data_IF_563632030123
#
_entry.id   IF_563632030123
#
_cell.length_a   1.000
_cell.length_b   1.000
_cell.length_c   1.000
_cell.angle_alpha   90.00
_cell.angle_beta   90.00
_cell.angle_gamma   90.00
#
_symmetry.space_group_name_H-M   'P 1'
#
loop_
_entity.id
_entity.type
_entity.pdbx_description
1 polymer ?
#
# COMPACT_ATOMS: atom_id res chain seq x y z
N UNK A 1 77.20 -31.61 -15.58
CA UNK A 1 76.45 -30.92 -16.20
C UNK A 1 75.57 -30.79 -15.28
N UNK A 2 75.30 -29.82 -14.09
CA UNK A 2 74.05 -29.87 -13.00
C UNK A 2 72.87 -28.99 -13.68
N UNK A 3 71.69 -29.71 -13.91
CA UNK A 3 70.26 -29.01 -13.99
C UNK A 3 70.09 -28.65 -12.74
N UNK A 4 69.75 -27.80 -11.98
CA UNK A 4 69.02 -26.78 -10.85
C UNK A 4 67.59 -26.65 -11.24
N UNK A 5 66.95 -27.08 -11.27
CA UNK A 5 65.43 -26.66 -11.35
C UNK A 5 64.68 -25.90 -10.38
N UNK A 6 64.58 -25.11 -11.05
CA UNK A 6 64.05 -23.71 -10.18
C UNK A 6 62.87 -24.08 -9.90
N UNK A 7 62.07 -24.67 -8.82
CA UNK A 7 60.64 -24.33 -8.28
C UNK A 7 59.88 -23.21 -7.91
N UNK A 8 59.22 -22.83 -8.43
CA UNK A 8 58.38 -21.49 -8.16
C UNK A 8 57.17 -22.14 -7.60
N UNK A 9 57.29 -21.13 -6.54
CA UNK A 9 56.23 -21.80 -5.23
C UNK A 9 55.12 -20.27 -5.45
N UNK A 10 54.61 -20.18 -5.94
CA UNK A 10 53.15 -19.54 -6.08
C UNK A 10 52.61 -19.85 -4.86
N UNK A 11 52.60 -18.70 -3.90
CA UNK A 11 51.87 -18.11 -2.96
C UNK A 11 50.67 -17.52 -3.40
N UNK A 12 50.00 -18.43 -3.47
CA UNK A 12 48.25 -17.67 -3.24
C UNK A 12 47.57 -17.59 -2.15
N UNK A 13 47.75 -16.05 -2.07
CA UNK A 13 47.20 -14.82 -1.03
C UNK A 13 44.95 -15.17 -1.10
N UNK A 14 44.90 -16.14 -0.25
CA UNK A 14 43.17 -16.12 -0.15
C UNK A 14 43.32 -14.59 1.18
N UNK A 15 42.89 -13.35 0.39
CA UNK A 15 42.39 -12.48 1.27
C UNK A 15 41.34 -12.56 1.49
N UNK A 16 41.06 -13.60 2.53
CA UNK A 16 39.72 -13.54 3.16
C UNK A 16 39.28 -12.07 3.41
N UNK A 17 38.59 -11.37 2.55
CA UNK A 17 37.50 -10.56 3.09
C UNK A 17 36.88 -10.89 4.33
N UNK A 18 37.02 -10.45 5.75
CA UNK A 18 36.53 -10.87 6.60
C UNK A 18 35.40 -9.34 6.82
N UNK A 19 34.28 -9.54 5.95
CA UNK A 19 33.29 -8.86 6.44
C UNK A 19 32.74 -9.02 7.75
N UNK A 20 33.25 -7.72 8.81
CA UNK A 20 33.14 -7.26 9.78
C UNK A 20 31.45 -6.85 9.48
N UNK A 21 30.84 -8.10 10.01
CA UNK A 21 29.45 -7.46 10.48
C UNK A 21 29.76 -6.94 11.79
N UNK A 22 28.97 -5.53 11.26
CA UNK A 22 28.98 -4.57 12.87
C UNK A 22 28.36 -5.28 14.18
N UNK A 23 28.32 -6.09 15.23
CA UNK A 23 26.56 -6.53 15.38
C UNK A 23 26.34 -6.11 16.14
N UNK A 24 25.61 -5.20 16.34
CA UNK A 24 24.80 -4.63 16.63
C UNK A 24 24.35 -3.11 16.67
N UNK A 25 24.57 -2.32 14.96
CA UNK A 25 24.69 -1.33 14.19
C UNK A 25 23.06 -1.55 13.89
N UNK A 26 22.67 0.00 13.98
CA UNK A 26 21.14 0.25 14.20
C UNK A 26 20.82 1.54 13.23
N UNK A 27 19.89 2.05 12.89
CA UNK A 27 19.14 2.70 11.82
C UNK A 27 17.76 3.10 12.17
N UNK A 28 17.15 4.53 11.52
CA UNK A 28 16.11 4.49 11.36
C UNK A 28 15.00 4.09 10.41
N UNK A 29 13.78 4.10 10.39
CA UNK A 29 13.02 3.76 9.52
C UNK A 29 11.58 4.84 9.96
N UNK A 30 11.24 5.99 9.00
CA UNK A 30 10.04 6.43 9.08
C UNK A 30 9.10 5.88 7.60
N UNK A 31 8.09 5.30 8.14
CA UNK A 31 6.88 5.32 7.18
C UNK A 31 5.71 6.13 7.22
N UNK A 32 5.72 6.75 6.27
CA UNK A 32 4.54 7.65 6.22
C UNK A 32 3.95 7.80 4.83
N UNK A 33 2.40 8.27 4.90
CA UNK A 33 1.54 8.18 4.02
C UNK A 33 1.34 8.99 3.71
N UNK A 34 1.28 9.33 2.39
CA UNK A 34 0.65 10.73 1.81
C UNK A 34 -0.43 10.30 1.02
N UNK A 35 -0.80 11.88 0.85
CA UNK A 35 -2.19 12.15 0.09
C UNK A 35 -2.42 10.96 -1.12
N UNK A 36 -3.42 10.36 -1.53
CA UNK A 36 -4.14 9.16 -2.18
C UNK A 36 -4.10 9.80 -3.79
N UNK A 37 -5.00 11.20 -4.14
CA UNK A 37 -4.88 11.97 -5.57
C UNK A 37 -4.32 13.35 -5.05
N UNK A 38 -3.49 13.52 -6.17
CA UNK A 38 -3.47 15.27 -6.92
C UNK A 38 -4.68 15.81 -7.46
N UNK A 39 -5.23 16.78 -7.07
CA UNK A 39 -6.07 17.70 -7.31
C UNK A 39 -5.92 18.23 -8.67
N UNK A 40 -6.61 18.12 -9.92
CA UNK A 40 -6.66 19.05 -10.77
C UNK A 40 -8.31 18.93 -10.82
N UNK A 41 -8.94 20.05 -9.91
CA UNK A 41 -9.83 20.77 -10.49
C UNK A 41 -10.43 20.38 -11.71
N UNK A 42 -11.62 20.63 -11.88
CA UNK A 42 -12.28 20.41 -13.47
C UNK A 42 -12.37 21.72 -13.81
N UNK A 43 -12.34 22.02 -15.18
CA UNK A 43 -12.26 23.55 -15.46
C UNK A 43 -14.27 23.92 -15.80
N UNK A 44 -13.84 25.04 -14.60
CA UNK A 44 -15.50 24.94 -13.86
C UNK A 44 -16.61 25.77 -14.97
N UNK A 45 -16.55 24.93 -16.18
CA UNK A 45 -17.11 25.49 -17.37
C UNK A 45 -18.34 24.14 -17.75
N UNK A 46 -18.63 23.78 -16.72
CA UNK A 46 -19.82 22.18 -17.10
C UNK A 46 -20.98 23.08 -16.36
N UNK A 47 -21.82 23.73 -17.67
CA UNK A 47 -22.91 24.29 -17.33
C UNK A 47 -23.49 23.03 -16.51
N UNK A 48 -24.42 23.20 -15.72
CA UNK A 48 -25.76 21.74 -15.03
C UNK A 48 -26.03 21.92 -15.55
N UNK A 49 -26.27 20.85 -16.59
CA UNK A 49 -27.41 19.79 -16.94
C UNK A 49 -28.87 19.25 -15.99
N UNK A 50 -29.19 19.88 -15.50
CA UNK A 50 -30.19 19.91 -14.78
C UNK A 50 -31.02 19.07 -15.31
N UNK A 51 -31.32 17.71 -15.96
CA UNK A 51 -32.19 16.70 -16.67
C UNK A 51 -33.35 16.85 -15.46
N UNK A 52 -34.49 17.70 -16.26
CA UNK A 52 -35.70 17.29 -15.34
C UNK A 52 -36.22 15.61 -15.52
N UNK A 53 -37.25 15.80 -14.48
CA UNK A 53 -38.29 14.62 -14.57
C UNK A 53 -37.94 13.55 -13.53
N UNK A 54 -38.89 13.41 -13.11
CA UNK A 54 -40.15 11.88 -12.42
C UNK A 54 -39.43 10.90 -11.98
N UNK A 55 -40.16 10.74 -10.36
CA UNK A 55 -40.02 9.13 -9.86
C UNK A 55 -39.48 8.20 -9.50
N UNK A 56 -38.06 8.40 -10.16
CA UNK A 56 -36.89 7.23 -9.83
C UNK A 56 -35.94 8.18 -8.99
N UNK A 57 -35.08 7.02 -8.08
CA UNK A 57 -34.04 8.13 -6.91
C UNK A 57 -33.08 8.69 -7.91
N UNK A 58 -32.56 9.89 -6.66
CA UNK A 58 -31.28 10.44 -7.47
C UNK A 58 -30.07 9.74 -7.42
N UNK A 59 -29.98 9.59 -8.88
CA UNK A 59 -28.96 8.66 -9.36
C UNK A 59 -27.33 9.99 -9.20
N UNK A 60 -26.32 9.67 -8.76
CA UNK A 60 -25.01 10.67 -8.66
C UNK A 60 -23.96 10.17 -9.40
N UNK A 61 -23.69 10.37 -9.94
CA UNK A 61 -22.15 10.49 -11.00
C UNK A 61 -21.38 11.05 -9.42
N UNK A 62 -20.13 9.93 -9.05
CA UNK A 62 -19.20 10.04 -7.77
C UNK A 62 -17.88 9.66 -8.63
N UNK A 63 -16.87 10.56 -8.03
CA UNK A 63 -15.37 9.95 -7.99
C UNK A 63 -15.08 9.29 -6.44
N UNK A 64 -14.06 8.59 -6.42
CA UNK A 64 -13.23 8.18 -5.27
C UNK A 64 -12.28 9.08 -4.90
N UNK A 65 -12.37 9.36 -4.39
CA UNK A 65 -11.43 10.74 -4.00
C UNK A 65 -10.80 10.64 -2.12
N UNK A 66 -10.70 9.57 -1.41
CA UNK A 66 -9.60 9.17 -0.63
C UNK A 66 -10.25 7.90 0.06
N UNK A 67 -9.77 7.17 0.97
CA UNK A 67 -10.12 6.08 1.34
C UNK A 67 -9.51 6.11 2.98
N UNK A 68 -9.78 5.82 4.35
CA UNK A 68 -9.67 5.57 5.51
C UNK A 68 -9.66 3.82 5.69
N UNK A 69 -9.01 3.31 6.08
CA UNK A 69 -8.20 2.03 6.62
C UNK A 69 -8.02 1.75 8.03
N UNK A 70 -8.29 0.99 8.64
CA UNK A 70 -7.44 0.46 9.54
C UNK A 70 -6.33 -0.46 9.95
N UNK A 71 -5.40 0.17 9.40
CA UNK A 71 -4.22 -0.54 9.21
C UNK A 71 -3.41 -0.91 10.83
N UNK A 72 -3.67 -1.83 11.48
CA UNK A 72 -3.61 -2.32 12.84
C UNK A 72 -2.11 -2.57 12.94
N UNK A 73 -1.10 -3.09 11.91
CA UNK A 73 0.09 -3.12 11.82
C UNK A 73 1.02 -2.72 10.88
N UNK A 74 2.64 -2.41 10.70
CA UNK A 74 2.88 -2.60 9.76
C UNK A 74 4.79 -2.52 10.57
N UNK A 75 5.06 -4.31 9.46
CA UNK A 75 6.47 -4.60 9.72
C UNK A 75 6.92 -4.74 8.10
N UNK A 76 8.48 -4.77 8.54
CA UNK A 76 9.68 -4.74 7.29
C UNK A 76 10.45 -6.19 7.62
N UNK A 77 10.99 -7.06 6.60
CA UNK A 77 11.63 -8.27 6.20
C UNK A 77 13.07 -7.86 5.51
N UNK A 78 14.28 -8.51 5.74
CA UNK A 78 15.52 -8.88 5.21
C UNK A 78 15.37 -9.40 3.90
N UNK A 79 14.22 -10.58 4.64
CA UNK A 79 13.57 -11.44 3.61
C UNK A 79 13.21 -11.13 2.41
N UNK A 80 12.95 -12.14 1.34
CA UNK A 80 12.44 -11.70 0.20
C UNK A 80 10.81 -12.40 -0.01
N UNK A 81 9.70 -11.70 0.48
CA UNK A 81 9.18 -13.20 -0.21
C UNK A 81 8.84 -13.30 -1.78
N UNK A 82 8.27 -14.17 -1.69
CA UNK A 82 8.28 -14.86 -3.72
C UNK A 82 7.10 -15.98 -3.56
N UNK A 83 6.83 -16.18 -4.25
CA UNK A 83 5.71 -17.14 -4.92
C UNK A 83 5.67 -18.82 -4.49
N UNK A 84 5.24 -19.31 -3.15
CA UNK A 84 5.35 -20.41 -3.04
C UNK A 84 6.30 -20.35 -1.78
N UNK A 85 6.78 -19.80 -1.43
CA UNK A 85 7.67 -20.12 -0.15
C UNK A 85 6.79 -19.70 1.46
N UNK A 86 7.41 -20.65 2.13
CA UNK A 86 6.84 -20.32 3.46
C UNK A 86 6.86 -18.89 4.25
N UNK A 87 6.03 -18.41 5.16
CA UNK A 87 6.43 -17.37 5.31
C UNK A 87 7.13 -17.75 6.76
N UNK A 88 8.39 -17.85 6.91
CA UNK A 88 9.44 -18.34 8.22
C UNK A 88 10.48 -17.06 8.62
N UNK A 89 9.83 -15.74 8.16
CA UNK A 89 10.48 -14.77 8.10
C UNK A 89 10.81 -14.05 9.47
N UNK A 90 11.89 -13.29 9.58
CA UNK A 90 11.96 -12.30 10.75
C UNK A 90 11.41 -10.75 10.06
N UNK A 91 10.19 -10.54 10.98
CA UNK A 91 9.63 -9.33 11.06
C UNK A 91 10.00 -8.64 12.19
N UNK A 92 10.16 -7.23 11.27
CA UNK A 92 10.85 -6.00 12.14
C UNK A 92 9.18 -5.27 12.37
N UNK A 93 8.94 -5.22 13.42
CA UNK A 93 7.38 -4.14 14.01
C UNK A 93 7.85 -2.99 13.37
N UNK A 94 7.48 -1.81 12.82
CA UNK A 94 7.72 -0.40 12.48
C UNK A 94 6.28 0.39 13.51
N UNK A 95 5.31 -0.14 13.22
CA UNK A 95 4.08 0.06 14.64
C UNK A 95 2.79 -0.14 14.38
N UNK A 96 2.07 0.24 15.49
CA UNK A 96 0.52 -0.52 15.27
C UNK A 96 -0.51 0.73 15.34
N UNK A 97 -1.65 0.99 14.90
CA UNK A 97 -3.11 1.68 15.17
C UNK A 97 -4.02 1.06 15.41
N UNK A 98 -5.16 1.65 16.19
CA UNK A 98 -6.35 1.10 16.13
C UNK A 98 -7.54 2.46 15.05
N UNK A 99 -7.92 1.56 14.76
CA UNK A 99 -9.06 2.83 14.24
C UNK A 99 -8.87 2.87 12.78
N UNK A 100 -9.59 3.34 12.50
CA UNK A 100 -10.06 4.19 10.60
C UNK A 100 -8.68 5.65 10.85
N UNK A 101 -8.25 5.55 9.44
CA UNK A 101 -7.49 7.10 9.42
C UNK A 101 -7.13 7.43 7.68
N UNK A 102 -7.27 8.10 7.08
CA UNK A 102 -6.76 8.18 5.73
C UNK A 102 -5.22 8.56 5.64
N UNK A 103 -4.83 7.83 4.72
CA UNK A 103 -3.40 7.15 4.16
C UNK A 103 -2.27 8.15 5.02
N UNK A 104 -2.77 9.96 4.39
CA UNK A 104 -2.19 10.89 4.99
C UNK A 104 -1.83 11.24 6.62
N UNK A 105 -2.80 10.37 7.45
CA UNK A 105 -2.58 10.32 9.00
C UNK A 105 -1.51 8.91 9.68
N UNK A 106 -1.39 8.55 8.92
CA UNK A 106 -0.43 7.45 8.86
C UNK A 106 1.21 7.44 9.00
N UNK A 107 2.17 8.24 10.44
CA UNK A 107 2.95 8.06 10.37
C UNK A 107 3.34 7.07 11.63
N UNK A 108 4.59 5.75 10.77
CA UNK A 108 5.26 5.28 11.97
C UNK A 108 6.69 5.60 12.13
N UNK A 109 7.29 5.66 13.67
CA UNK A 109 8.86 5.58 13.14
C UNK A 109 9.64 4.75 13.91
N UNK A 110 10.64 3.63 13.22
CA UNK A 110 10.72 2.68 14.11
C UNK A 110 12.15 2.96 14.44
N UNK A 111 12.82 3.19 16.06
CA UNK A 111 14.35 3.71 15.84
C UNK A 111 14.50 1.86 15.57
N UNK A 112 16.45 2.08 16.17
CA UNK A 112 16.83 0.74 16.05
C UNK A 112 16.67 -0.81 15.17
N UNK A 113 16.54 -0.06 14.30
CA UNK A 113 16.04 -1.23 12.93
C UNK A 113 18.01 -1.93 12.73
N UNK A 114 17.74 -3.26 12.49
CA UNK A 114 19.13 -3.90 12.21
C UNK A 114 19.69 -3.27 10.87
N UNK A 115 20.92 -3.00 10.97
CA UNK A 115 21.42 -2.26 9.82
C UNK A 115 21.37 -3.01 8.47
N UNK A 116 21.24 -3.02 7.15
CA UNK A 116 21.04 -4.33 6.03
C UNK A 116 19.92 -3.64 5.20
N UNK A 117 20.11 -4.63 4.22
CA UNK A 117 18.74 -4.67 3.03
C UNK A 117 17.69 -5.53 3.37
N UNK A 118 16.33 -4.44 3.44
CA UNK A 118 15.73 -5.05 3.29
C UNK A 118 14.86 -5.19 2.00
N UNK A 119 13.53 -6.14 2.16
CA UNK A 119 13.13 -6.79 0.94
C UNK A 119 11.29 -6.63 1.19
N UNK A 120 11.44 -6.96 2.00
CA UNK A 120 9.91 -7.44 1.95
C UNK A 120 9.12 -6.47 2.97
N UNK A 121 7.53 -5.71 3.21
CA UNK A 121 6.76 -5.13 3.75
C UNK A 121 5.60 -5.92 4.34
N UNK A 122 5.46 -6.03 5.10
CA UNK A 122 3.81 -6.77 5.82
C UNK A 122 2.78 -5.52 6.30
N UNK A 123 2.04 -5.57 5.93
CA UNK A 123 1.16 -4.48 6.40
C UNK A 123 -0.14 -5.23 6.60
N UNK A 124 -0.96 -5.30 7.62
CA UNK A 124 -2.11 -5.80 8.42
C UNK A 124 -3.33 -4.76 8.42
N UNK A 125 -4.08 -5.36 7.98
CA UNK A 125 -5.17 -4.09 7.85
C UNK A 125 -6.45 -4.82 9.13
N UNK A 126 -7.36 -4.15 9.81
CA UNK A 126 -8.42 -4.86 10.05
C UNK A 126 -9.17 -4.77 9.22
N UNK A 127 -10.73 -5.57 8.64
CA UNK A 127 -11.50 -5.66 7.78
C UNK A 127 -12.23 -4.37 7.51
N UNK A 128 -11.81 -3.09 7.70
CA UNK A 128 -13.00 -2.11 8.07
C UNK A 128 -11.89 -0.99 6.65
N UNK A 129 -12.75 -0.43 5.96
CA UNK A 129 -12.43 0.42 4.95
C UNK A 129 -14.10 1.72 5.24
N UNK A 130 -13.02 3.02 4.73
CA UNK A 130 -14.57 3.94 4.33
C UNK A 130 -14.07 4.52 3.12
N UNK A 131 -14.66 4.49 1.89
CA UNK A 131 -14.50 5.07 0.94
C UNK A 131 -14.90 6.21 0.95
N UNK A 132 -13.98 7.83 0.90
CA UNK A 132 -14.65 8.62 0.61
C UNK A 132 -14.85 9.58 -0.59
N UNK A 133 -15.70 9.41 -1.12
CA UNK A 133 -16.62 9.85 -2.60
C UNK A 133 -17.18 11.48 -2.58
N UNK A 134 -16.71 11.84 -3.79
CA UNK A 134 -17.11 13.13 -4.24
C UNK A 134 -18.33 13.51 -5.07
N UNK A 135 -18.70 14.21 -5.19
CA UNK A 135 -19.58 14.20 -6.38
C UNK A 135 -18.96 14.79 -7.83
N UNK A 136 -18.94 14.21 -8.67
CA UNK A 136 -18.59 14.44 -10.20
C UNK A 136 -18.25 16.02 -10.54
N UNK A 137 -19.49 16.66 -10.15
CA UNK A 137 -19.82 18.21 -10.72
C UNK A 137 -19.97 19.15 -9.69
N UNK A 138 -19.37 18.61 -7.89
CA UNK A 138 -18.99 19.78 -6.87
C UNK A 138 -18.11 19.05 -5.84
N UNK A 139 -17.10 18.93 -6.31
CA UNK A 139 -15.68 18.23 -5.65
C UNK A 139 -15.20 18.17 -3.90
N UNK A 140 -15.99 19.43 -3.62
CA UNK A 140 -16.77 20.28 -2.34
C UNK A 140 -17.46 19.35 -1.49
N UNK A 141 -18.10 18.78 -2.45
CA UNK A 141 -19.35 17.76 -1.42
C UNK A 141 -18.97 16.80 -2.07
N UNK A 142 -18.94 16.01 -0.01
CA UNK A 142 -18.03 14.37 0.07
C UNK A 142 -19.42 13.61 0.45
N UNK A 143 -19.59 12.06 0.14
CA UNK A 143 -20.20 11.43 1.19
C UNK A 143 -18.74 9.71 1.73
N UNK A 144 -19.41 9.47 2.92
CA UNK A 144 -18.40 8.53 3.63
C UNK A 144 -19.21 7.20 3.35
N UNK A 145 -18.59 5.94 2.43
CA UNK A 145 -19.10 4.77 1.87
C UNK A 145 -19.02 3.55 2.97
N UNK A 146 -18.80 3.14 4.10
CA UNK A 146 -18.53 2.22 5.17
C UNK A 146 -18.57 1.11 4.12
N UNK A 147 -17.41 0.42 4.21
CA UNK A 147 -17.05 -0.94 3.70
C UNK A 147 -15.99 -1.85 4.39
N UNK A 148 -16.15 -3.06 3.40
CA UNK A 148 -15.29 -3.68 3.66
C UNK A 148 -13.78 -3.85 3.03
N UNK A 149 -12.74 -4.19 3.44
CA UNK A 149 -11.32 -4.62 2.03
C UNK A 149 -11.22 -6.08 1.05
N UNK A 150 -11.72 -6.49 1.44
CA UNK A 150 -12.08 -8.11 0.77
C UNK A 150 -13.52 -8.71 0.00
N UNK A 151 -14.64 -7.29 0.88
CA UNK A 151 -15.96 -7.86 -0.23
C UNK A 151 -16.65 -6.73 -0.14
N UNK A 152 -17.76 -6.45 -0.78
CA UNK A 152 -18.95 -5.56 -0.85
C UNK A 152 -19.95 -5.82 0.05
N UNK A 153 -18.81 -6.13 1.47
CA UNK A 153 -20.15 -6.25 2.67
C UNK A 153 -19.75 -4.66 3.87
N UNK A 154 -20.24 -4.99 4.81
CA UNK A 154 -20.27 -4.51 5.99
C UNK A 154 -18.64 -4.84 6.18
N UNK A 155 -17.46 -4.14 6.77
CA UNK A 155 -16.66 -4.12 7.21
C UNK A 155 -16.73 -5.01 8.51
N UNK A 156 -15.89 -5.78 8.83
CA UNK A 156 -15.93 -6.59 10.26
C UNK A 156 -14.04 -6.40 11.03
N UNK A 157 -14.25 -7.24 12.12
CA UNK A 157 -12.74 -7.04 13.05
C UNK A 157 -11.69 -8.06 12.54
N UNK A 158 -11.97 -8.95 11.50
CA UNK A 158 -11.06 -9.92 10.88
C UNK A 158 -9.70 -9.05 10.52
N UNK A 159 -8.90 -9.58 10.29
CA UNK A 159 -7.58 -9.10 9.49
C UNK A 159 -7.29 -10.11 8.37
N UNK A 160 -7.19 -8.47 7.30
CA UNK A 160 -6.24 -8.91 6.00
C UNK A 160 -5.19 -8.52 5.95
N UNK A 161 -4.07 -9.48 5.84
CA UNK A 161 -2.65 -9.15 5.43
C UNK A 161 -2.03 -9.05 4.26
N UNK A 162 -1.44 -8.41 4.07
CA UNK A 162 -0.90 -7.93 2.85
C UNK A 162 0.67 -8.01 2.53
N UNK A 163 0.88 -8.57 2.39
CA UNK A 163 2.93 -8.95 1.74
C UNK A 163 3.37 -8.51 0.65
N UNK A 164 4.28 -7.07 0.84
CA UNK A 164 4.80 -6.51 -0.66
C UNK A 164 6.41 -7.25 -0.78
N UNK A 165 7.11 -7.17 -1.79
CA UNK A 165 8.12 -7.37 -2.34
C UNK A 165 8.79 -6.44 -3.52
N UNK A 166 9.65 -7.03 -4.48
CA UNK A 166 10.04 -6.45 -5.32
C UNK A 166 9.32 -7.39 -6.81
N UNK A 167 9.05 -8.41 -5.77
CA UNK A 167 8.02 -9.09 -6.80
C UNK A 167 6.84 -9.01 -7.07
N UNK A 168 6.09 -8.52 -6.66
CA UNK A 168 4.69 -8.07 -6.39
C UNK A 168 3.83 -7.78 -5.01
N UNK A 169 2.95 -7.95 -4.98
CA UNK A 169 1.92 -8.12 -3.67
C UNK A 169 1.51 -9.40 -3.39
N UNK A 170 1.32 -10.16 -2.56
CA UNK A 170 1.25 -11.53 -1.76
C UNK A 170 0.45 -11.09 -1.18
N UNK A 171 -0.66 -12.66 -0.62
CA UNK A 171 -1.34 -13.01 0.74
C UNK A 171 -0.83 -14.45 0.81
N UNK A 172 -1.07 -15.03 2.07
CA UNK A 172 -0.92 -16.09 2.80
C UNK A 172 -2.02 -17.29 2.16
N UNK A 173 -1.27 -18.01 1.58
CA UNK A 173 -2.90 -19.64 1.20
C UNK A 173 -3.05 -19.99 2.80
N UNK A 174 -4.22 -20.12 2.68
CA UNK A 174 -4.51 -20.80 3.81
C UNK A 174 -4.96 -22.30 3.94
N UNK A 175 -3.88 -23.21 3.19
CA UNK A 175 -4.24 -24.43 3.00
C UNK A 175 -2.96 -24.76 3.22
N UNK A 176 -1.86 -24.34 3.00
CA UNK A 176 -0.42 -25.13 2.93
C UNK A 176 0.69 -23.53 3.64
N UNK A 177 -0.22 -22.27 3.91
CA UNK A 177 0.76 -21.23 4.68
C UNK A 177 1.88 -20.76 3.94
N UNK A 178 1.98 -20.88 2.38
CA UNK A 178 2.75 -20.41 1.56
C UNK A 178 2.27 -18.76 0.97
N UNK A 179 3.27 -18.56 0.35
CA UNK A 179 2.74 -16.97 -0.32
C UNK A 179 2.19 -17.53 -1.24
N UNK A 180 0.88 -16.63 -1.88
CA UNK A 180 0.17 -16.52 -3.35
C UNK A 180 0.55 -15.06 -4.45
N UNK A 181 0.84 -15.37 -5.03
CA UNK A 181 0.68 -13.99 -5.67
C UNK A 181 -0.28 -13.10 -6.14
N UNK A 182 -0.98 -11.96 -5.38
CA UNK A 182 -1.87 -11.58 -5.39
C UNK A 182 -2.08 -10.32 -6.59
N UNK A 183 -0.92 -9.68 -6.59
CA UNK A 183 -0.81 -8.99 -7.99
C UNK A 183 0.51 -8.82 -7.88
N UNK A 184 1.26 -8.29 -9.46
CA UNK A 184 2.57 -8.29 -9.90
C UNK A 184 2.61 -6.59 -9.64
N UNK A 185 2.06 -6.08 -9.89
CA UNK A 185 2.03 -4.40 -9.85
C UNK A 185 1.88 -3.34 -9.24
N UNK A 186 1.78 -4.29 -7.72
CA UNK A 186 1.58 -3.49 -6.17
C UNK A 186 2.75 -3.89 -5.85
N UNK A 187 4.00 -3.17 -5.79
CA UNK A 187 5.08 -3.22 -5.08
C UNK A 187 6.28 -2.76 -4.63
N UNK A 188 6.91 -3.19 -3.57
CA UNK A 188 7.93 -2.24 -3.17
C UNK A 188 9.43 -2.45 -3.31
N UNK A 189 10.22 -1.48 -3.72
CA UNK A 189 11.40 -1.56 -4.14
C UNK A 189 12.40 -1.78 -2.77
N UNK A 190 13.39 -2.74 -3.23
CA UNK A 190 14.05 -3.02 -1.42
C UNK A 190 15.44 -1.83 -0.72
N UNK A 191 15.21 -1.94 0.37
CA UNK A 191 15.78 -0.77 0.76
C UNK A 191 16.66 -1.09 1.59
N UNK A 192 18.16 0.06 2.21
CA UNK A 192 18.60 -0.30 3.14
C UNK A 192 18.93 0.88 3.98
N UNK A 193 18.91 -0.11 5.36
CA UNK A 193 19.09 0.98 6.74
C UNK A 193 20.42 0.93 6.89
N UNK A 194 21.01 2.49 7.15
CA UNK A 194 22.61 2.79 7.40
C UNK A 194 22.71 2.80 8.91
N UNK A 195 23.54 2.87 9.56
CA UNK A 195 23.73 2.97 11.00
C UNK A 195 23.62 4.67 11.19
N UNK A 196 22.85 4.56 11.92
CA UNK A 196 22.80 6.22 11.92
C UNK A 196 21.80 7.00 11.73
N UNK A 197 21.34 6.93 10.38
CA UNK A 197 20.91 7.09 9.31
C UNK A 197 19.32 7.29 9.37
N UNK A 198 18.43 7.87 8.68
CA UNK A 198 16.86 7.56 8.47
C UNK A 198 16.75 7.47 7.52
N UNK A 199 15.87 6.14 6.73
CA UNK A 199 15.30 6.23 5.77
C UNK A 199 14.07 6.29 5.98
N UNK A 200 13.67 6.91 4.23
CA UNK A 200 11.83 7.54 4.61
C UNK A 200 11.21 6.32 3.74
N UNK A 201 10.20 6.09 4.20
CA UNK A 201 9.20 5.23 3.03
C UNK A 201 8.12 6.36 2.98
N UNK A 202 7.18 6.04 2.08
CA UNK A 202 5.98 6.36 1.37
C UNK A 202 4.94 5.71 0.93
N UNK A 203 3.91 5.79 1.27
CA UNK A 203 3.11 5.04 0.69
C UNK A 203 1.94 5.86 0.37
N UNK A 204 1.55 5.27 -0.93
CA UNK A 204 -0.36 6.07 -1.02
C UNK A 204 -1.29 5.37 -1.61
N UNK A 205 -2.51 5.63 -1.74
CA UNK A 205 -3.26 5.35 -2.62
C UNK A 205 -2.98 5.38 -4.05
N UNK A 206 -3.12 4.43 -5.11
CA UNK A 206 -3.35 4.50 -6.43
C UNK A 206 -1.34 4.70 -7.04
N UNK A 207 -1.41 4.79 -8.33
CA UNK A 207 0.10 4.97 -9.39
C UNK A 207 0.12 6.51 -8.90
N UNK A 208 1.81 6.74 -9.43
CA UNK A 208 1.99 8.12 -9.23
C UNK A 208 0.98 9.42 -10.15
N UNK A 209 0.20 8.53 -11.05
CA UNK A 209 -0.36 9.43 -11.79
C UNK A 209 -1.50 9.44 -11.87
N UNK A 210 -2.46 8.68 -10.76
CA UNK A 210 -3.68 9.00 -10.52
C UNK A 210 -4.26 9.81 -10.05
N UNK A 211 -5.60 9.93 -10.34
CA UNK A 211 -6.82 11.25 -10.47
C UNK A 211 -7.66 10.68 -9.50
N UNK A 212 -8.38 11.54 -9.19
CA UNK A 212 -9.59 11.47 -8.65
C UNK A 212 -10.20 10.83 -9.71
N UNK A 213 -10.30 11.72 -10.63
CA UNK A 213 -11.42 11.32 -12.13
C UNK A 213 -10.92 9.83 -12.62
N UNK A 214 -10.00 9.23 -12.02
CA UNK A 214 -9.65 7.87 -12.77
C UNK A 214 -10.57 6.47 -12.69
N UNK A 215 -11.51 7.17 -10.81
CA UNK A 215 -12.34 6.09 -10.86
C UNK A 215 -13.50 6.83 -10.61
N UNK A 216 -14.46 6.18 -11.18
CA UNK A 216 -15.88 7.25 -11.03
C UNK A 216 -16.91 5.50 -10.44
N UNK A 217 -18.07 6.06 -10.39
CA UNK A 217 -19.21 4.91 -10.08
C UNK A 217 -20.38 5.92 -9.74
N UNK A 218 -21.68 5.15 -10.42
CA UNK A 218 -23.07 6.11 -9.75
C UNK A 218 -23.46 5.56 -8.26
N UNK A 219 -24.25 6.59 -7.73
CA UNK A 219 -24.81 6.28 -6.91
C UNK A 219 -26.04 6.66 -6.34
N UNK A 220 -26.98 5.53 -5.67
CA UNK A 220 -28.44 5.88 -5.91
C UNK A 220 -28.72 6.47 -4.48
N UNK A 221 -28.79 7.62 -3.83
CA UNK A 221 -29.52 8.05 -2.74
C UNK A 221 -31.05 7.87 -2.82
N UNK A 222 -31.46 6.64 -2.45
CA UNK A 222 -32.94 6.15 -2.38
C UNK A 222 -33.96 6.92 -1.55
N UNK A 223 -33.50 7.47 -0.40
CA UNK A 223 -34.48 8.24 0.71
C UNK A 223 -33.91 9.65 0.23
N UNK A 224 -32.90 10.11 -0.53
CA UNK A 224 -32.28 11.73 -0.60
C UNK A 224 -32.13 12.03 0.49
N UNK A 225 -31.29 11.66 1.66
CA UNK A 225 -30.88 12.38 2.62
C UNK A 225 -29.48 12.86 2.24
N UNK A 226 -29.01 12.17 1.61
CA UNK A 226 -27.45 13.23 1.25
C UNK A 226 -26.55 12.23 1.55
N UNK A 227 -26.48 11.53 2.21
CA UNK A 227 -25.80 10.19 3.50
C UNK A 227 -25.82 8.58 2.96
N UNK A 228 -24.85 7.80 3.12
CA UNK A 228 -24.69 6.88 2.40
C UNK A 228 -25.41 5.62 3.91
N UNK A 229 -26.59 5.28 2.93
CA UNK A 229 -27.72 4.05 3.90
C UNK A 229 -27.41 2.65 3.33
N UNK A 230 -26.31 1.98 4.02
CA UNK A 230 -26.32 0.85 3.46
C UNK A 230 -27.42 -0.10 3.62
N UNK A 231 -27.37 -0.66 2.53
CA UNK A 231 -28.94 -1.56 2.49
C UNK A 231 -30.08 -0.90 1.95
N UNK A 232 -29.97 0.54 1.78
CA UNK A 232 -31.06 1.18 1.19
C UNK A 232 -30.85 1.87 0.07
N UNK A 233 -29.32 2.57 -0.61
CA UNK A 233 -28.90 2.84 -1.25
C UNK A 233 -27.86 1.96 -2.01
N UNK A 234 -27.73 1.85 -3.56
CA UNK A 234 -27.11 1.27 -4.68
C UNK A 234 -25.57 1.94 -5.19
N UNK A 235 -24.68 1.04 -5.11
CA UNK A 235 -23.45 1.15 -6.38
C UNK A 235 -23.75 0.95 -7.04
N UNK A 236 -23.63 1.52 -8.12
CA UNK A 236 -23.59 0.85 -9.89
C UNK A 236 -22.53 1.55 -10.80
N UNK A 237 -22.19 0.51 -11.91
CA UNK A 237 -21.56 1.51 -12.63
C UNK A 237 -19.81 2.03 -12.40
N UNK A 238 -19.35 1.26 -11.76
CA UNK A 238 -17.93 1.23 -10.95
C UNK A 238 -17.09 1.14 -12.38
N UNK A 239 -16.34 2.10 -12.55
CA UNK A 239 -15.19 1.98 -13.60
C UNK A 239 -14.36 2.90 -13.13
N UNK A 240 -12.86 2.01 -13.51
CA UNK A 240 -11.42 2.78 -13.19
C UNK A 240 -10.56 2.72 -14.71
N UNK A 241 -10.73 4.00 -14.93
CA UNK A 241 -10.18 4.29 -16.70
C UNK A 241 -8.57 3.64 -16.75
N UNK A 242 -8.27 2.73 -15.81
CA UNK A 242 -6.55 2.71 -15.45
C UNK A 242 -6.50 1.34 -14.76
N UNK A 243 -5.89 0.19 -14.86
CA UNK A 243 -5.26 -0.53 -14.42
C UNK A 243 -4.60 -0.12 -13.22
N UNK A 244 -4.92 0.37 -11.97
CA UNK A 244 -4.17 1.38 -10.85
C UNK A 244 -4.03 0.50 -9.94
N UNK A 245 -3.00 0.41 -9.39
CA UNK A 245 -2.44 -0.24 -8.01
C UNK A 245 -3.18 0.57 -6.66
N UNK A 246 -4.05 -0.54 -5.95
CA UNK A 246 -4.31 -0.01 -4.96
C UNK A 246 -3.13 1.02 -3.85
N UNK A 247 -1.84 0.46 -3.80
CA UNK A 247 -0.51 0.27 -3.15
C UNK A 247 0.65 0.65 -3.94
N UNK A 248 0.79 1.90 -3.56
CA UNK A 248 2.46 2.80 -4.23
C UNK A 248 3.18 2.64 -2.82
N UNK A 249 4.60 2.42 -3.18
CA UNK A 249 5.75 2.65 -1.96
C UNK A 249 7.13 3.22 -3.25
N UNK A 250 7.32 4.20 -2.13
CA UNK A 250 8.44 4.84 -2.58
C UNK A 250 9.79 5.02 -1.85
N UNK A 251 11.16 4.79 -1.93
CA UNK A 251 11.93 5.22 -0.75
C UNK A 251 13.02 6.46 -0.90
N UNK A 252 12.95 7.36 -0.09
CA UNK A 252 13.61 8.26 0.25
C UNK A 252 14.98 8.12 1.19
N UNK A 253 16.38 8.52 0.55
CA UNK A 253 17.63 8.06 1.42
C UNK A 253 17.57 9.68 1.76
#
# INVERSE_FOLDING_TARGET
>A
MKKIGLLFLTAILFISVSCNKSEGETGNLVFKGVQAFSEAAPPSDAKSARAAFADDPPVHLMHAANMKFDVAEIWVSQDLVEDGIENDFKWHLLGSNEGLKTVEEYSFSTPDLPVGEYRSLKMVFRNRAVRIAVYAYDLTRSIEIAGSLDEESEGDDTHITQYFSENGNFSLSEDDNKFELDSDGEKISGFTIRSGETTTMTWRLGGPDSKITDCSFEWTDTNQNGEWDPGEDEIGNFDCTKDTPMFSFSIEK
#
